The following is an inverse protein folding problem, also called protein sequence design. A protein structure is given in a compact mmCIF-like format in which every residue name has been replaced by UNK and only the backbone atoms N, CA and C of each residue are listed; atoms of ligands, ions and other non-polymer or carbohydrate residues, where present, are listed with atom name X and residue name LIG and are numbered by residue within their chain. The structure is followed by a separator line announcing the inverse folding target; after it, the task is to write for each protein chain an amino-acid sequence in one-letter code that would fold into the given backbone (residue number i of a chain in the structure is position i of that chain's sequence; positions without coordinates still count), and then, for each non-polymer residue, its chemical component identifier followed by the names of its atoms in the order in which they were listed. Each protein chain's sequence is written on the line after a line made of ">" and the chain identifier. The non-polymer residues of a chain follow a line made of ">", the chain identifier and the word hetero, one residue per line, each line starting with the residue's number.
data_IF_049811818190
#
_entry.id   IF_049811818190
#
_cell.length_a   1.000
_cell.length_b   1.000
_cell.length_c   1.000
_cell.angle_alpha   90.00
_cell.angle_beta   90.00
_cell.angle_gamma   90.00
#
_symmetry.space_group_name_H-M   'P 1'
#
loop_
_entity.id
_entity.type
_entity.pdbx_description
1 polymer ?
#
# COMPACT_ATOMS: atom_id res chain seq x y z
N UNK A 1 -23.39 -1.59 66.20
CA UNK A 1 -24.28 -3.06 66.68
C UNK A 1 -23.34 -4.43 65.49
N UNK A 2 -23.35 -5.08 66.23
CA UNK A 2 -22.69 -6.39 65.91
C UNK A 2 -22.87 -6.84 64.35
N UNK A 3 -21.80 -7.57 63.87
CA UNK A 3 -21.72 -8.01 62.74
C UNK A 3 -22.23 -9.83 62.35
N UNK A 4 -22.47 -10.66 61.17
CA UNK A 4 -22.53 -11.84 61.27
C UNK A 4 -22.39 -11.84 59.61
N UNK A 5 -21.98 -13.19 58.97
CA UNK A 5 -21.01 -14.23 59.06
C UNK A 5 -20.40 -14.51 58.28
N UNK A 6 -19.45 -15.28 57.93
CA UNK A 6 -18.76 -15.72 56.57
C UNK A 6 -19.44 -17.57 56.61
N UNK A 7 -19.35 -18.02 55.35
CA UNK A 7 -19.14 -19.47 54.83
C UNK A 7 -18.34 -19.86 53.89
N UNK A 8 -17.16 -20.50 54.20
CA UNK A 8 -16.51 -21.48 53.92
C UNK A 8 -17.10 -22.54 53.79
N UNK A 9 -16.56 -23.18 52.08
CA UNK A 9 -16.84 -24.81 51.54
C UNK A 9 -15.78 -24.45 50.66
N UNK A 10 -14.26 -25.11 50.93
CA UNK A 10 -14.00 -26.65 50.80
C UNK A 10 -13.24 -27.14 49.58
N UNK A 11 -12.13 -27.08 49.55
CA UNK A 11 -11.05 -27.61 49.20
C UNK A 11 -11.58 -29.32 48.96
N UNK A 12 -11.96 -29.16 47.70
CA UNK A 12 -10.96 -30.71 47.19
C UNK A 12 -10.43 -31.14 45.97
N UNK A 13 -8.91 -31.95 46.65
CA UNK A 13 -7.76 -31.99 45.44
C UNK A 13 -7.85 -33.44 44.68
N UNK A 14 -6.66 -33.92 43.57
CA UNK A 14 -7.37 -34.55 42.68
C UNK A 14 -6.79 -36.26 43.48
N UNK A 15 -7.27 -37.41 42.79
CA UNK A 15 -6.90 -38.33 43.13
C UNK A 15 -6.59 -39.33 41.88
N UNK A 16 -4.79 -39.13 42.36
CA UNK A 16 -3.96 -39.88 41.07
C UNK A 16 -4.82 -41.35 41.12
N UNK A 17 -4.29 -41.84 39.70
CA UNK A 17 -4.84 -43.42 39.26
C UNK A 17 -3.71 -43.60 38.46
N UNK A 18 -3.44 -44.91 38.78
CA UNK A 18 -1.56 -45.69 38.53
C UNK A 18 -1.62 -46.30 37.15
N UNK A 19 -0.46 -46.23 36.74
CA UNK A 19 -0.15 -47.32 35.70
C UNK A 19 0.01 -48.89 35.79
N UNK A 20 -0.67 -49.43 34.65
CA UNK A 20 -0.30 -50.71 34.81
C UNK A 20 0.56 -50.85 33.13
N UNK A 21 1.77 -51.24 33.58
CA UNK A 21 2.74 -51.49 32.29
C UNK A 21 2.00 -53.57 31.79
N UNK A 22 2.00 -53.58 30.32
CA UNK A 22 2.32 -54.95 30.03
C UNK A 22 3.61 -54.30 28.45
N UNK A 23 4.25 -55.82 28.83
CA UNK A 23 4.96 -56.14 28.01
C UNK A 23 4.81 -56.89 26.74
N UNK A 24 5.43 -56.77 25.44
CA UNK A 24 5.38 -58.20 24.91
C UNK A 24 6.08 -57.74 23.74
N UNK A 25 7.67 -58.25 23.65
CA UNK A 25 7.98 -58.46 22.36
C UNK A 25 7.69 -59.07 21.20
N UNK A 26 7.82 -58.47 20.31
CA UNK A 26 7.80 -59.34 18.94
C UNK A 26 9.15 -58.51 17.84
N UNK A 27 9.95 -59.47 17.40
CA UNK A 27 10.81 -59.50 16.66
C UNK A 27 10.45 -58.69 15.25
N UNK A 28 12.04 -57.92 14.96
CA UNK A 28 12.24 -57.12 13.23
C UNK A 28 12.50 -58.27 12.58
N UNK A 29 12.39 -58.61 10.81
CA UNK A 29 13.03 -58.46 10.27
C UNK A 29 13.99 -57.58 9.20
N UNK A 30 15.27 -57.59 8.79
CA UNK A 30 16.45 -57.27 8.61
C UNK A 30 15.62 -57.53 7.12
N UNK A 31 15.30 -56.27 5.99
CA UNK A 31 15.57 -55.99 4.70
C UNK A 31 16.29 -55.55 4.26
N UNK A 32 18.05 -56.36 3.66
CA UNK A 32 18.91 -55.84 3.25
C UNK A 32 18.74 -55.59 2.10
N UNK A 33 18.85 -54.52 1.77
CA UNK A 33 18.36 -54.07 0.09
C UNK A 33 20.07 -53.17 -0.37
N UNK A 34 20.77 -53.95 -1.13
CA UNK A 34 22.41 -53.46 -1.98
C UNK A 34 21.69 -52.73 -2.76
N UNK A 35 22.47 -51.48 -2.71
CA UNK A 35 22.43 -50.37 -3.75
C UNK A 35 23.16 -50.65 -5.12
N UNK A 36 22.73 -50.61 -6.42
CA UNK A 36 23.51 -50.87 -7.30
C UNK A 36 24.36 -49.28 -7.58
N UNK A 37 26.19 -49.67 -7.75
CA UNK A 37 26.75 -48.70 -8.36
C UNK A 37 26.72 -47.81 -9.57
N UNK A 38 26.59 -46.38 -8.59
CA UNK A 38 26.72 -45.27 -9.50
C UNK A 38 27.53 -44.71 -10.84
N UNK A 39 27.45 -45.41 -11.89
CA UNK A 39 28.40 -44.36 -12.78
C UNK A 39 28.24 -42.91 -13.06
N UNK A 40 29.68 -43.06 -12.77
CA UNK A 40 29.62 -41.16 -13.33
C UNK A 40 29.48 -41.38 -14.46
N UNK A 41 28.40 -40.31 -15.00
CA UNK A 41 28.28 -40.01 -16.46
C UNK A 41 29.03 -38.70 -16.18
N UNK A 42 29.93 -38.00 -16.65
CA UNK A 42 30.36 -36.95 -17.27
C UNK A 42 29.31 -35.71 -17.98
N UNK A 43 28.41 -35.17 -17.17
CA UNK A 43 27.19 -34.26 -18.02
C UNK A 43 28.65 -33.22 -18.48
N UNK A 44 28.22 -32.28 -19.72
CA UNK A 44 28.72 -31.36 -20.25
C UNK A 44 27.99 -30.07 -19.61
N UNK A 45 28.67 -29.38 -18.88
CA UNK A 45 28.36 -28.07 -18.36
C UNK A 45 27.21 -26.85 -19.82
N UNK A 46 25.86 -27.27 -18.93
CA UNK A 46 25.22 -26.40 -19.59
C UNK A 46 25.15 -25.25 -19.01
N UNK A 47 25.73 -24.18 -19.83
CA UNK A 47 25.56 -22.58 -19.35
C UNK A 47 24.32 -22.47 -19.61
N UNK A 48 23.30 -22.61 -19.17
CA UNK A 48 22.20 -21.94 -19.38
C UNK A 48 21.83 -20.59 -18.95
N UNK A 49 22.70 -19.94 -20.51
CA UNK A 49 22.23 -18.64 -21.06
C UNK A 49 20.54 -18.42 -21.05
N UNK A 50 20.24 -18.02 -19.88
CA UNK A 50 18.37 -17.09 -19.94
C UNK A 50 18.80 -16.51 -21.13
N UNK A 51 18.67 -16.95 -22.56
CA UNK A 51 18.46 -15.47 -23.33
C UNK A 51 17.17 -15.67 -23.17
N UNK A 52 16.38 -14.15 -22.64
CA UNK A 52 15.39 -13.98 -22.38
C UNK A 52 14.65 -13.80 -24.25
N UNK A 53 14.19 -14.47 -24.55
CA UNK A 53 13.30 -14.25 -26.00
C UNK A 53 12.97 -13.16 -26.20
N UNK A 54 13.89 -12.57 -26.83
CA UNK A 54 13.08 -11.23 -27.62
C UNK A 54 11.52 -11.81 -28.00
N UNK A 55 10.69 -11.76 -27.52
CA UNK A 55 9.43 -11.98 -28.01
C UNK A 55 9.24 -10.57 -28.78
N UNK A 56 8.68 -11.11 -30.51
CA UNK A 56 8.65 -9.67 -30.83
C UNK A 56 7.58 -8.72 -30.88
N UNK A 57 7.88 -7.81 -30.72
CA UNK A 57 7.24 -6.10 -30.03
C UNK A 57 5.80 -6.45 -30.43
N UNK A 58 4.85 -7.27 -29.37
CA UNK A 58 3.92 -6.82 -29.33
C UNK A 58 3.68 -5.61 -28.45
N UNK A 59 2.87 -4.33 -29.63
CA UNK A 59 2.81 -3.25 -29.43
C UNK A 59 2.44 -2.90 -27.97
N UNK A 60 3.32 -2.34 -27.37
CA UNK A 60 3.22 -1.87 -25.78
C UNK A 60 1.82 -1.63 -25.32
N UNK A 61 1.14 -2.19 -24.55
CA UNK A 61 -0.43 -1.29 -24.38
C UNK A 61 -0.06 -0.15 -23.29
N UNK A 62 -1.44 0.56 -24.12
CA UNK A 62 -1.34 1.99 -23.35
C UNK A 62 -2.23 1.88 -21.98
N UNK A 63 -1.76 1.48 -20.62
CA UNK A 63 -2.47 1.35 -19.63
C UNK A 63 -2.51 2.38 -18.31
N UNK A 64 -4.04 2.86 -18.75
CA UNK A 64 -4.07 3.78 -17.46
C UNK A 64 -5.16 3.71 -16.85
N UNK A 65 -5.43 2.10 -16.10
CA UNK A 65 -6.42 2.16 -14.99
C UNK A 65 -5.73 2.51 -13.82
N UNK A 66 -4.67 1.91 -13.57
CA UNK A 66 -3.75 2.71 -12.54
C UNK A 66 -2.12 2.57 -12.55
N UNK A 67 -1.39 3.86 -11.52
CA UNK A 67 -0.10 3.22 -11.35
C UNK A 67 0.56 2.27 -10.92
N UNK A 68 -0.03 1.45 -10.12
CA UNK A 68 -0.12 0.20 -9.21
C UNK A 68 0.51 -0.72 -10.93
N UNK A 69 0.08 -0.69 -12.16
CA UNK A 69 0.35 -1.75 -13.54
C UNK A 69 2.05 -1.45 -13.57
N UNK A 70 2.68 -0.36 -13.12
CA UNK A 70 3.88 -0.10 -13.91
C UNK A 70 4.73 -1.12 -13.56
N UNK A 71 5.66 -1.49 -14.23
CA UNK A 71 7.20 -2.12 -13.91
C UNK A 71 8.46 -1.67 -14.16
N UNK A 72 9.02 -2.84 -13.36
CA UNK A 72 10.62 -2.02 -12.77
C UNK A 72 11.58 -2.08 -14.52
N UNK A 73 11.83 -1.18 -14.54
CA UNK A 73 12.89 -1.04 -15.70
C UNK A 73 13.89 -1.02 -15.74
N UNK A 74 14.51 -1.91 -16.41
CA UNK A 74 15.64 -2.50 -17.18
C UNK A 74 17.01 -2.08 -16.06
N UNK A 75 17.27 -0.57 -15.76
CA UNK A 75 18.13 -0.16 -14.85
C UNK A 75 17.49 -1.00 -13.26
N UNK A 76 16.44 -0.79 -13.02
CA UNK A 76 16.01 -1.05 -11.69
C UNK A 76 16.24 -2.88 -11.52
N UNK A 77 15.42 -3.49 -12.81
CA UNK A 77 15.69 -5.37 -12.56
C UNK A 77 17.38 -5.16 -12.59
N UNK A 78 18.41 -4.66 -12.75
CA UNK A 78 19.76 -4.60 -12.40
C UNK A 78 20.01 -4.25 -11.17
N UNK A 79 19.78 -3.22 -10.27
CA UNK A 79 20.09 -3.10 -9.17
C UNK A 79 19.48 -4.26 -8.27
N UNK A 80 18.06 -4.73 -8.79
CA UNK A 80 17.43 -5.77 -7.81
C UNK A 80 18.13 -6.91 -7.95
N UNK A 81 18.95 -7.44 -8.85
CA UNK A 81 20.19 -8.88 -9.13
C UNK A 81 20.99 -8.40 -8.42
N UNK A 82 21.52 -7.15 -8.28
CA UNK A 82 23.24 -6.75 -7.88
C UNK A 82 23.02 -6.91 -6.48
N UNK A 83 21.59 -6.83 -5.79
CA UNK A 83 21.37 -6.14 -3.91
C UNK A 83 22.05 -7.14 -3.36
N UNK A 84 22.99 -7.02 -2.40
CA UNK A 84 23.29 -7.49 -1.39
C UNK A 84 21.96 -7.91 -0.56
N UNK A 85 22.39 -9.13 0.07
CA UNK A 85 21.33 -9.77 0.91
C UNK A 85 21.62 -10.25 1.90
N UNK A 86 20.81 -10.81 3.28
CA UNK A 86 20.42 -11.22 4.27
C UNK A 86 19.35 -11.27 4.59
N UNK A 87 19.11 -12.28 5.67
CA UNK A 87 18.10 -12.34 6.67
C UNK A 87 17.39 -11.10 7.42
N UNK A 88 16.35 -10.96 6.88
CA UNK A 88 15.63 -9.67 7.13
C UNK A 88 14.80 -9.55 8.40
N UNK A 89 14.24 -11.02 8.96
CA UNK A 89 13.71 -11.34 10.04
C UNK A 89 14.59 -11.44 11.20
N UNK A 90 16.29 -11.53 10.34
CA UNK A 90 17.05 -11.49 11.82
C UNK A 90 17.59 -10.24 12.01
N UNK A 91 17.17 -9.58 11.24
CA UNK A 91 18.16 -7.70 10.92
C UNK A 91 19.32 -7.73 9.95
N UNK A 92 19.73 -8.88 9.82
CA UNK A 92 21.11 -9.32 8.58
C UNK A 92 20.85 -8.59 7.13
N UNK A 93 19.89 -8.22 6.58
CA UNK A 93 19.69 -8.07 4.79
C UNK A 93 20.42 -6.36 4.98
N UNK A 94 21.54 -6.35 4.50
CA UNK A 94 22.34 -4.72 4.33
C UNK A 94 21.23 -3.97 3.50
N UNK A 95 20.69 -4.16 2.71
CA UNK A 95 19.65 -3.69 1.33
C UNK A 95 18.56 -3.15 2.32
N UNK A 96 17.88 -4.20 2.73
CA UNK A 96 16.56 -3.64 3.81
C UNK A 96 16.58 -2.67 4.58
N UNK A 97 17.83 -2.86 5.34
CA UNK A 97 18.84 -1.76 6.96
C UNK A 97 18.86 -0.56 5.57
N UNK A 98 19.73 -0.62 4.52
CA UNK A 98 19.68 1.04 3.75
C UNK A 98 18.61 1.76 3.57
N UNK A 99 17.53 1.32 3.02
CA UNK A 99 16.18 1.55 2.60
C UNK A 99 15.65 1.99 3.90
N UNK A 100 15.42 0.99 4.54
CA UNK A 100 14.90 1.54 5.92
C UNK A 100 15.46 3.23 6.51
N UNK A 101 16.68 3.59 6.56
CA UNK A 101 17.39 3.92 7.11
C UNK A 101 17.09 5.23 6.09
N UNK A 102 17.27 5.38 4.77
CA UNK A 102 17.36 5.99 3.48
C UNK A 102 16.16 6.77 3.96
N UNK A 103 14.82 6.25 3.84
CA UNK A 103 13.40 6.62 3.79
C UNK A 103 13.14 7.26 5.11
N UNK A 104 13.85 7.14 6.52
CA UNK A 104 13.75 7.50 7.68
C UNK A 104 13.87 8.96 7.52
N UNK A 105 15.34 9.05 6.80
CA UNK A 105 16.14 10.30 6.25
C UNK A 105 15.32 11.35 5.66
N UNK A 106 14.64 10.68 4.56
CA UNK A 106 13.96 11.45 3.39
C UNK A 106 12.42 12.17 4.31
N UNK A 107 12.14 11.67 5.32
CA UNK A 107 10.85 11.29 5.83
C UNK A 107 11.04 12.93 7.19
N UNK A 108 12.17 12.69 7.21
CA UNK A 108 12.70 12.93 8.89
C UNK A 108 12.05 12.44 9.87
N UNK A 109 11.63 11.44 10.24
CA UNK A 109 11.06 10.35 11.04
C UNK A 109 12.91 9.39 11.71
N UNK A 110 12.61 8.80 12.62
CA UNK A 110 13.52 8.79 13.84
C UNK A 110 13.79 7.01 12.94
N UNK A 111 12.44 6.17 12.48
CA UNK A 111 12.85 5.03 12.18
C UNK A 111 11.96 4.41 11.20
N UNK A 112 12.22 3.34 10.60
CA UNK A 112 11.59 3.11 9.46
C UNK A 112 11.32 1.51 9.65
N UNK A 113 10.29 1.22 8.97
CA UNK A 113 9.95 -0.47 8.59
C UNK A 113 9.05 -1.04 6.65
N UNK A 114 9.84 -1.88 6.56
CA UNK A 114 10.05 -2.40 5.27
C UNK A 114 8.79 -3.31 5.13
N UNK A 115 7.72 -3.28 3.92
CA UNK A 115 6.94 -3.69 3.83
C UNK A 115 6.51 -4.45 2.72
N UNK A 116 5.60 -5.48 2.26
CA UNK A 116 5.19 -6.33 0.94
C UNK A 116 4.16 -5.28 0.27
N UNK A 117 3.37 -4.44 0.75
CA UNK A 117 2.57 -3.53 0.47
C UNK A 117 1.82 -2.49 1.11
N UNK A 118 1.44 -1.53 0.60
CA UNK A 118 0.72 -0.52 1.31
C UNK A 118 -0.30 -0.52 2.16
N UNK A 119 -1.30 -1.70 2.13
CA UNK A 119 -2.32 -2.06 2.70
C UNK A 119 -2.04 -2.68 4.58
N UNK A 120 -0.44 -3.68 3.76
CA UNK A 120 -0.04 -4.35 5.68
C UNK A 120 0.85 -3.39 6.40
N UNK A 121 1.27 -2.18 5.46
CA UNK A 121 2.50 -1.41 6.16
C UNK A 121 1.17 -0.55 6.80
N UNK A 122 -0.27 0.40 6.64
CA UNK A 122 -1.26 0.98 7.13
C UNK A 122 -2.05 0.05 8.38
N UNK A 123 -1.97 -0.76 7.88
CA UNK A 123 -2.70 -2.29 8.89
C UNK A 123 -1.94 -2.14 10.15
N UNK A 124 -0.39 -2.42 9.68
CA UNK A 124 0.86 -2.58 11.17
C UNK A 124 0.51 -0.84 11.69
N UNK A 125 0.58 -0.15 11.15
CA UNK A 125 0.17 1.18 11.97
C UNK A 125 -0.98 1.44 12.57
N UNK A 126 -1.97 1.31 11.79
CA UNK A 126 -3.83 1.01 12.95
C UNK A 126 -2.88 0.68 14.00
N UNK A 127 -2.56 -0.72 13.72
CA UNK A 127 -2.57 -1.57 15.15
C UNK A 127 -1.33 -1.42 15.69
N UNK A 128 -0.73 -0.60 15.70
CA UNK A 128 0.31 0.40 16.09
C UNK A 128 0.13 1.01 16.95
N UNK A 129 -1.01 1.95 16.63
CA UNK A 129 -1.68 3.12 17.59
C UNK A 129 -2.85 2.84 18.61
N UNK A 130 -3.61 2.08 17.44
CA UNK A 130 -5.06 1.79 18.75
C UNK A 130 -4.89 0.24 19.22
N UNK A 131 -4.93 -0.43 20.41
CA UNK A 131 -5.71 -1.52 20.77
C UNK A 131 -7.13 -2.11 20.78
N UNK A 132 -7.52 -3.35 21.05
CA UNK A 132 -8.78 -3.60 20.23
C UNK A 132 -9.91 -3.09 20.74
N UNK A 133 -10.87 -2.96 20.18
CA UNK A 133 -12.00 -2.03 20.98
C UNK A 133 -11.63 -0.52 20.40
N UNK A 134 -10.63 -0.12 20.46
CA UNK A 134 -10.86 1.53 20.19
C UNK A 134 -10.93 1.82 18.62
N UNK A 135 -11.05 2.81 18.49
CA UNK A 135 -11.45 3.69 17.28
C UNK A 135 -10.44 4.50 16.26
N UNK A 136 -10.84 4.37 14.90
CA UNK A 136 -9.90 5.41 14.12
C UNK A 136 -10.70 6.64 13.54
N UNK A 137 -10.30 7.46 13.13
CA UNK A 137 -11.19 8.93 12.89
C UNK A 137 -10.67 9.27 10.96
N UNK A 138 -11.19 8.86 10.01
CA UNK A 138 -10.69 8.61 8.52
C UNK A 138 -12.21 8.77 8.02
N UNK A 139 -10.86 9.37 6.19
CA UNK A 139 -12.07 9.97 5.52
C UNK A 139 -12.96 8.65 4.39
N UNK A 140 -13.72 9.24 4.32
CA UNK A 140 -14.70 7.97 4.18
C UNK A 140 -14.48 7.42 2.22
N UNK A 141 -13.67 8.40 1.84
CA UNK A 141 -13.10 7.88 0.48
C UNK A 141 -11.34 7.41 0.52
N UNK A 142 -10.74 7.41 2.26
CA UNK A 142 -9.86 7.07 2.51
C UNK A 142 -9.52 5.14 1.66
N UNK A 143 -8.39 4.96 1.24
CA UNK A 143 -7.71 3.39 1.31
C UNK A 143 -8.09 2.89 2.43
N UNK A 144 -7.35 3.29 3.47
CA UNK A 144 -7.43 2.39 4.80
C UNK A 144 -8.73 2.00 5.23
N UNK A 145 -9.91 2.51 5.00
CA UNK A 145 -11.54 2.74 5.17
C UNK A 145 -12.22 1.74 3.80
N UNK A 146 -11.95 2.27 2.65
CA UNK A 146 -12.38 1.76 1.63
C UNK A 146 -11.97 0.54 0.90
N UNK A 147 -10.65 -0.19 0.77
CA UNK A 147 -9.80 -0.34 -0.49
C UNK A 147 -8.91 -1.56 0.31
N UNK A 148 -8.97 -1.61 1.68
CA UNK A 148 -8.47 -2.42 2.38
C UNK A 148 -8.74 -3.99 3.15
N UNK A 149 -9.78 -4.05 2.39
CA UNK A 149 -10.95 -5.65 2.66
C UNK A 149 -11.50 -5.42 4.41
N UNK A 150 -11.39 -3.85 5.09
CA UNK A 150 -12.17 -4.27 6.04
C UNK A 150 -11.32 -4.70 7.20
N UNK A 151 -9.69 -4.78 6.50
CA UNK A 151 -8.44 -5.35 7.82
C UNK A 151 -8.59 -4.26 9.48
N UNK A 152 -8.86 -3.22 9.09
CA UNK A 152 -8.41 -2.53 10.61
C UNK A 152 -9.54 -3.38 11.68
N UNK A 153 -10.82 -3.84 11.16
CA UNK A 153 -11.53 -4.48 12.18
C UNK A 153 -12.14 -6.02 11.87
N UNK A 154 -11.40 -6.63 11.10
CA UNK A 154 -10.40 -7.99 10.74
C UNK A 154 -10.02 -8.58 11.64
N UNK A 155 -9.20 -7.90 11.60
CA UNK A 155 -7.57 -8.14 12.20
C UNK A 155 -6.73 -7.59 13.37
N UNK A 156 -7.61 -6.18 12.84
CA UNK A 156 -6.55 -5.37 14.23
C UNK A 156 -8.12 -5.18 15.61
N UNK A 157 -9.35 -5.54 15.09
CA UNK A 157 -10.42 -5.29 16.27
C UNK A 157 -10.88 -4.03 16.08
N UNK A 158 -10.38 -2.60 15.00
CA UNK A 158 -10.12 -1.37 15.18
C UNK A 158 -12.00 -0.91 14.74
N UNK A 159 -12.63 -0.22 15.36
CA UNK A 159 -13.47 0.20 14.53
C UNK A 159 -13.37 1.33 13.69
N UNK A 160 -13.58 1.50 12.37
CA UNK A 160 -13.55 2.74 11.68
C UNK A 160 -14.64 3.67 11.92
N UNK A 161 -14.44 5.00 11.88
CA UNK A 161 -15.29 5.86 11.95
C UNK A 161 -14.78 7.22 11.01
N UNK A 162 -15.79 6.84 9.92
CA UNK A 162 -15.30 7.41 8.63
C UNK A 162 -16.17 8.66 8.45
N UNK A 163 -15.74 9.99 7.98
CA UNK A 163 -16.27 10.97 7.74
C UNK A 163 -16.01 11.70 6.50
N UNK A 164 -16.98 12.34 5.74
CA UNK A 164 -17.31 12.34 4.34
C UNK A 164 -16.62 13.83 4.03
N UNK A 165 -15.75 12.87 3.08
CA UNK A 165 -14.37 14.35 2.26
C UNK A 165 -15.28 14.96 1.81
N UNK A 166 -14.34 16.03 1.67
CA UNK A 166 -14.88 17.46 0.99
C UNK A 166 -14.66 17.91 -0.27
N UNK A 167 -15.02 18.48 -1.02
CA UNK A 167 -14.55 18.10 -2.67
C UNK A 167 -13.34 18.48 -3.07
N UNK A 168 -12.16 19.17 -2.34
CA UNK A 168 -10.97 19.13 -1.97
C UNK A 168 -10.01 18.28 -1.57
N UNK A 169 -11.11 17.21 -0.69
CA UNK A 169 -10.45 15.95 -0.31
C UNK A 169 -10.65 15.85 1.34
N UNK A 170 -10.31 17.29 1.59
CA UNK A 170 -10.43 17.45 3.15
C UNK A 170 -11.61 17.00 4.29
N UNK A 171 -11.44 16.75 5.49
CA UNK A 171 -12.25 16.56 6.34
C UNK A 171 -12.74 17.47 7.45
N UNK A 172 -14.22 18.14 6.74
CA UNK A 172 -14.64 19.48 7.98
C UNK A 172 -13.99 18.87 9.41
N UNK A 173 -13.26 20.23 10.02
CA UNK A 173 -13.01 20.51 10.88
C UNK A 173 -13.97 19.91 12.57
N UNK A 174 -14.99 20.61 12.04
CA UNK A 174 -16.34 20.22 12.83
C UNK A 174 -16.86 19.24 12.88
N UNK A 175 -16.66 18.46 11.56
CA UNK A 175 -16.95 17.14 12.05
C UNK A 175 -16.08 15.60 12.59
N UNK A 176 -14.58 16.71 12.21
CA UNK A 176 -13.54 15.51 13.02
C UNK A 176 -13.86 16.26 14.36
N UNK A 177 -13.86 17.06 15.15
CA UNK A 177 -13.68 17.28 16.34
C UNK A 177 -15.31 16.61 16.53
N UNK A 178 -16.90 16.59 16.27
CA UNK A 178 -17.83 15.73 16.34
C UNK A 178 -17.73 14.81 16.57
N UNK A 179 -17.09 13.79 15.77
CA UNK A 179 -16.50 12.66 15.82
C UNK A 179 -15.77 12.20 16.67
N UNK A 180 -14.83 13.08 17.81
CA UNK A 180 -14.05 12.46 18.83
C UNK A 180 -14.92 11.95 19.92
N UNK A 181 -14.85 11.03 20.04
CA UNK A 181 -16.00 10.64 21.59
C UNK A 181 -15.25 10.25 22.60
N UNK A 182 -16.36 11.12 23.95
CA UNK A 182 -16.43 11.19 25.21
C UNK A 182 -15.48 9.71 26.07
N UNK A 183 -15.01 9.59 26.81
CA UNK A 183 -14.51 8.92 27.66
C UNK A 183 -15.72 8.57 28.64
N UNK A 184 -16.45 7.06 27.92
CA UNK A 184 -17.42 6.78 28.87
C UNK A 184 -17.26 5.38 27.86
N UNK A 185 -18.27 4.43 28.73
CA UNK A 185 -18.30 2.87 28.68
C UNK A 185 -19.21 2.63 27.36
N UNK A 186 -19.84 3.53 27.11
CA UNK A 186 -20.59 3.49 26.10
C UNK A 186 -20.14 3.61 24.45
N UNK A 187 -19.22 3.91 24.30
CA UNK A 187 -18.14 4.75 23.21
C UNK A 187 -17.29 3.55 22.87
N UNK A 188 -16.77 3.47 21.33
CA UNK A 188 -15.55 3.15 21.03
C UNK A 188 -14.46 4.00 21.66
N UNK A 189 -13.44 4.14 22.22
CA UNK A 189 -12.27 4.66 22.61
C UNK A 189 -11.38 5.34 21.14
N UNK A 190 -11.97 6.82 21.14
CA UNK A 190 -11.08 7.58 19.47
C UNK A 190 -9.57 7.65 19.98
N UNK A 191 -8.78 6.76 19.46
CA UNK A 191 -7.24 7.01 19.59
C UNK A 191 -6.45 7.61 18.14
N UNK A 192 -6.89 7.69 17.21
CA UNK A 192 -6.20 7.81 15.65
C UNK A 192 -6.85 8.50 14.93
N UNK A 193 -6.51 9.86 14.66
CA UNK A 193 -6.62 10.27 13.34
C UNK A 193 -6.01 10.10 12.32
N UNK A 194 -7.03 9.71 10.89
CA UNK A 194 -6.18 9.18 9.72
C UNK A 194 -6.19 10.01 8.45
N UNK A 195 -5.54 10.53 8.01
CA UNK A 195 -5.11 10.94 6.30
C UNK A 195 -4.81 10.02 5.63
N UNK A 196 -5.00 10.53 3.88
CA UNK A 196 -4.60 10.43 3.09
C UNK A 196 -4.07 11.33 2.16
N UNK A 197 -2.70 11.09 1.57
CA UNK A 197 -2.14 12.36 0.41
C UNK A 197 -1.39 11.64 -0.47
N UNK A 198 -2.03 12.06 -1.71
CA UNK A 198 -2.84 12.49 -2.15
C UNK A 198 -3.82 11.77 -2.45
N UNK A 199 -5.53 12.69 -1.89
CA UNK A 199 -6.45 11.66 -1.57
C UNK A 199 -6.68 12.14 -2.97
N UNK A 200 -7.18 10.74 -4.04
CA UNK A 200 -7.73 10.87 -5.02
C UNK A 200 -7.06 11.77 -6.06
N UNK A 201 -6.01 12.24 -5.92
CA UNK A 201 -5.31 12.61 -6.69
C UNK A 201 -4.59 14.23 -6.22
N UNK A 202 -5.63 14.35 -5.23
CA UNK A 202 -5.31 15.72 -4.65
C UNK A 202 -4.42 15.72 -3.78
N UNK A 203 -3.83 17.12 -4.14
CA UNK A 203 -3.13 17.29 -2.21
C UNK A 203 -3.81 18.08 -1.84
N UNK A 204 -3.46 17.40 -0.25
CA UNK A 204 -4.20 18.40 0.88
C UNK A 204 -3.58 19.75 1.56
N UNK A 205 -3.96 21.12 0.79
CA UNK A 205 -3.54 21.98 1.97
C UNK A 205 -2.80 22.31 3.05
N UNK A 206 -1.33 22.70 2.82
CA UNK A 206 -0.86 22.33 4.10
C UNK A 206 -1.21 22.85 4.95
N UNK A 207 -1.76 24.20 5.36
CA UNK A 207 -2.65 24.70 6.50
C UNK A 207 -3.70 23.67 6.97
N UNK A 208 -4.59 23.40 6.15
CA UNK A 208 -5.41 22.39 6.99
C UNK A 208 -4.64 21.12 7.18
N UNK A 209 -3.91 20.83 6.90
CA UNK A 209 -2.96 19.64 7.53
C UNK A 209 -2.15 19.75 9.18
N UNK A 210 -2.07 20.84 9.23
CA UNK A 210 -1.54 21.41 10.59
C UNK A 210 -2.42 21.32 11.83
N UNK A 211 -3.78 22.34 10.83
CA UNK A 211 -4.83 22.19 12.04
C UNK A 211 -5.39 21.33 12.51
N UNK A 212 -5.87 19.95 11.56
CA UNK A 212 -7.05 19.22 11.22
C UNK A 212 -5.92 18.07 12.69
N UNK A 213 -4.42 18.11 12.34
CA UNK A 213 -4.15 17.43 13.26
C UNK A 213 -3.78 17.94 14.42
N UNK A 214 -3.45 19.49 14.69
CA UNK A 214 -3.39 19.82 16.23
C UNK A 214 -4.72 19.96 16.81
N UNK A 215 -5.83 20.00 16.09
CA UNK A 215 -7.23 19.62 16.60
C UNK A 215 -7.13 17.98 17.02
N UNK A 216 -6.87 16.95 16.60
CA UNK A 216 -6.72 15.40 17.16
C UNK A 216 -5.87 15.27 18.49
N UNK A 217 -4.71 15.73 17.98
CA UNK A 217 -4.00 15.93 19.18
C UNK A 217 -4.54 16.68 20.65
N UNK A 218 -4.76 18.00 20.18
CA UNK A 218 -5.45 18.66 21.38
C UNK A 218 -6.54 17.73 22.06
N UNK A 219 -7.05 16.57 21.56
CA UNK A 219 -8.20 15.88 22.04
C UNK A 219 -7.51 14.24 22.52
N UNK A 220 -6.13 14.13 22.33
CA UNK A 220 -5.57 13.28 22.86
C UNK A 220 -5.09 11.68 22.14
N UNK A 221 -5.48 12.51 20.37
CA UNK A 221 -5.16 10.87 19.60
C UNK A 221 -4.11 11.23 19.12
N UNK A 222 -3.58 10.25 18.45
CA UNK A 222 -2.39 10.08 17.35
C UNK A 222 -2.85 10.47 15.77
N UNK A 223 -2.09 10.85 15.48
CA UNK A 223 -1.98 10.90 14.00
C UNK A 223 -1.33 10.11 12.89
N UNK A 224 -1.44 9.15 12.07
CA UNK A 224 -1.25 8.82 10.55
C UNK A 224 -1.67 8.94 9.67
N UNK A 225 -0.38 9.40 8.67
CA UNK A 225 -0.34 9.49 7.15
C UNK A 225 -0.55 7.97 6.42
N UNK A 226 -1.65 8.06 5.21
CA UNK A 226 -1.56 7.19 4.38
C UNK A 226 -0.90 7.99 3.17
N UNK A 227 0.33 7.39 2.63
CA UNK A 227 1.30 8.41 2.34
C UNK A 227 1.73 7.68 1.00
N UNK A 228 0.76 6.80 0.66
CA UNK A 228 0.88 6.02 -0.13
C UNK A 228 1.33 6.77 -1.69
N UNK A 229 1.08 8.38 -2.33
CA UNK A 229 1.50 8.77 -3.40
C UNK A 229 1.84 10.37 -2.34
N UNK A 230 2.63 9.83 -1.55
CA UNK A 230 3.18 11.52 -0.80
C UNK A 230 4.56 12.09 -2.03
N UNK A 231 4.88 11.24 -2.43
CA UNK A 231 6.09 11.81 -3.52
C UNK A 231 5.07 12.50 -4.51
N UNK A 232 4.01 12.33 -4.68
CA UNK A 232 3.26 12.89 -6.05
C UNK A 232 2.77 14.01 -5.59
N UNK A 233 2.66 14.46 -4.35
CA UNK A 233 1.87 15.48 -3.30
C UNK A 233 3.50 16.48 -3.27
N UNK A 234 4.44 15.84 -2.97
CA UNK A 234 5.83 16.50 -2.65
C UNK A 234 6.36 17.41 -3.84
N UNK A 235 6.14 16.69 -5.17
CA UNK A 235 6.38 17.28 -6.22
C UNK A 235 5.38 17.92 -6.99
N UNK A 236 4.55 18.29 -6.53
CA UNK A 236 3.50 19.10 -7.08
C UNK A 236 2.86 20.23 -6.60
N UNK A 237 3.55 19.97 -5.31
CA UNK A 237 3.73 21.14 -4.05
C UNK A 237 4.69 22.20 -3.82
N UNK A 238 6.25 21.39 -4.22
CA UNK A 238 7.72 21.90 -4.39
C UNK A 238 7.69 21.73 -3.16
N UNK A 239 7.30 21.16 -1.92
CA UNK A 239 7.48 20.96 -1.13
C UNK A 239 8.26 19.46 -0.45
N UNK A 240 8.99 19.09 0.45
CA UNK A 240 10.00 18.32 0.92
C UNK A 240 9.23 17.14 1.47
N UNK A 241 9.43 15.69 1.60
CA UNK A 241 9.06 14.63 1.82
C UNK A 241 8.67 15.31 3.69
N UNK A 242 9.92 15.35 3.96
CA UNK A 242 9.99 15.68 5.51
C UNK A 242 9.26 16.55 6.02
N UNK A 243 8.52 17.74 5.42
CA UNK A 243 7.63 18.56 5.46
C UNK A 243 6.48 17.97 5.57
N UNK A 244 6.05 17.86 4.47
CA UNK A 244 4.65 16.34 4.46
C UNK A 244 4.46 15.37 5.63
N UNK A 245 5.60 14.78 6.27
CA UNK A 245 5.47 13.74 7.45
C UNK A 245 5.79 14.54 8.51
N UNK A 246 6.08 15.44 8.84
CA UNK A 246 6.78 16.30 9.48
C UNK A 246 5.05 15.91 10.71
N UNK A 247 3.65 16.46 10.49
CA UNK A 247 2.33 16.92 11.39
C UNK A 247 2.32 15.59 11.77
N UNK A 248 2.84 14.10 11.50
CA UNK A 248 2.05 13.29 11.37
C UNK A 248 3.02 12.26 13.14
N UNK A 249 2.04 10.89 13.45
CA UNK A 249 3.41 10.41 14.20
C UNK A 249 3.75 9.08 13.39
N UNK A 250 3.09 8.90 12.57
CA UNK A 250 3.29 7.80 11.47
C UNK A 250 2.92 7.56 10.17
N UNK A 251 4.04 7.61 9.03
CA UNK A 251 3.13 7.79 7.48
C UNK A 251 3.52 6.18 6.81
N UNK A 252 3.19 6.21 5.84
CA UNK A 252 3.14 4.75 5.01
C UNK A 252 3.31 5.36 3.45
N UNK A 253 4.44 5.30 3.49
CA UNK A 253 4.89 5.38 2.07
C UNK A 253 5.21 4.24 1.10
N UNK A 254 4.54 3.92 -0.03
CA UNK A 254 4.54 3.19 -1.25
C UNK A 254 5.60 3.61 -2.59
N UNK A 255 6.13 2.52 -2.64
CA UNK A 255 6.82 2.47 -3.70
C UNK A 255 6.42 1.58 -5.37
N UNK A 256 5.45 0.55 -5.21
CA UNK A 256 4.53 0.35 -5.85
C UNK A 256 3.48 0.90 -6.63
N UNK A 257 3.92 2.24 -7.10
CA UNK A 257 2.88 2.39 -8.11
C UNK A 257 3.72 3.56 -8.88
N UNK A 258 3.75 5.31 -8.92
CA UNK A 258 4.21 6.10 -9.98
C UNK A 258 5.83 6.32 -9.84
N UNK A 259 6.57 5.36 -8.85
CA UNK A 259 7.93 5.09 -8.67
C UNK A 259 7.88 3.92 -9.32
N UNK A 260 7.27 3.40 -9.63
CA UNK A 260 8.12 2.04 -10.20
C UNK A 260 8.44 0.81 -9.98
N UNK A 261 8.99 0.62 -8.22
CA UNK A 261 8.94 -0.35 -7.81
C UNK A 261 7.90 -1.48 -8.19
N UNK A 262 8.16 -2.88 -8.09
CA UNK A 262 7.18 -3.70 -8.33
C UNK A 262 6.43 -4.70 -7.03
N UNK A 263 7.24 -4.29 -5.82
CA UNK A 263 6.73 -4.23 -4.70
C UNK A 263 7.27 -3.39 -3.67
N UNK A 264 6.42 -3.43 -2.84
CA UNK A 264 7.13 -2.41 -1.49
C UNK A 264 6.61 -0.92 -1.13
N UNK A 265 6.32 -1.20 0.28
CA UNK A 265 5.88 0.22 1.17
C UNK A 265 6.97 0.09 2.17
N UNK A 266 7.00 1.61 3.10
CA UNK A 266 7.80 1.46 3.85
C UNK A 266 6.86 2.41 5.17
N UNK A 267 7.13 1.68 6.14
CA UNK A 267 6.24 2.79 7.12
C UNK A 267 7.25 3.35 8.07
N UNK A 268 7.28 4.68 8.10
CA UNK A 268 7.76 5.54 9.14
C UNK A 268 7.27 6.00 10.28
N UNK A 269 8.09 6.49 11.56
CA UNK A 269 8.05 7.20 12.62
C UNK A 269 8.85 7.04 13.43
N UNK A 270 8.35 7.00 15.02
CA UNK A 270 9.23 6.52 16.39
C UNK A 270 10.09 5.23 16.28
N UNK A 271 11.18 5.41 16.86
CA UNK A 271 11.79 4.03 16.97
C UNK A 271 10.52 2.73 18.22
N UNK A 272 9.57 3.71 18.99
CA UNK A 272 8.90 2.77 19.41
C UNK A 272 7.66 2.70 19.12
N UNK A 273 7.15 2.74 17.82
CA UNK A 273 6.51 2.71 16.77
C UNK A 273 6.63 1.56 15.92
N UNK A 274 7.91 1.95 15.47
CA UNK A 274 8.40 0.97 15.03
C UNK A 274 8.41 -0.07 15.21
N UNK A 275 9.04 -0.34 16.32
CA UNK A 275 9.14 -2.01 17.30
C UNK A 275 7.99 -1.98 17.47
N UNK A 276 6.98 -1.87 17.63
CA UNK A 276 5.26 -2.51 17.47
C UNK A 276 5.31 -2.79 16.29
N UNK A 277 5.08 -2.24 15.13
CA UNK A 277 5.01 -2.27 13.76
C UNK A 277 5.44 -3.44 13.19
N UNK A 278 7.00 -3.83 13.87
CA UNK A 278 8.02 -4.86 13.73
C UNK A 278 7.21 -6.12 13.96
N UNK A 279 6.28 -6.27 15.45
CA UNK A 279 5.84 -7.42 15.80
C UNK A 279 4.55 -7.97 14.52
N UNK A 280 4.09 -6.63 14.61
CA UNK A 280 2.80 -6.93 13.74
C UNK A 280 2.75 -7.44 12.11
N UNK A 281 3.98 -6.90 11.49
CA UNK A 281 4.51 -7.23 10.29
C UNK A 281 4.71 -8.64 10.35
N UNK A 282 5.22 -9.02 11.50
CA UNK A 282 5.63 -10.62 11.80
C UNK A 282 4.00 -11.42 11.61
N UNK A 283 3.25 -11.05 12.73
CA UNK A 283 1.82 -11.69 12.22
C UNK A 283 1.32 -11.06 11.52
N UNK A 284 0.60 -10.49 10.85
CA UNK A 284 0.57 -10.10 9.47
C UNK A 284 1.32 -10.97 8.11
N UNK A 285 2.08 -12.05 8.73
CA UNK A 285 3.11 -12.62 7.35
C UNK A 285 3.38 -11.68 7.00
N UNK A 286 4.00 -10.19 6.81
CA UNK A 286 5.04 -9.54 5.92
C UNK A 286 6.55 -9.55 6.66
N UNK A 287 6.99 -10.55 7.12
CA UNK A 287 8.48 -11.11 7.53
C UNK A 287 8.82 -11.55 6.77
N UNK A 288 9.55 -11.30 5.51
CA UNK A 288 10.37 -11.51 4.03
C UNK A 288 11.58 -12.26 5.18
N UNK A 289 12.14 -13.16 4.02
CA UNK A 289 13.68 -13.13 4.33
C UNK A 289 14.55 -12.27 3.43
N UNK A 290 15.06 -12.76 2.17
CA UNK A 290 16.22 -12.15 1.58
C UNK A 290 15.45 -10.61 0.71
N UNK A 291 14.54 -9.79 1.81
CA UNK A 291 14.15 -9.23 0.64
C UNK A 291 15.08 -7.73 0.18
N UNK A 292 16.07 -7.98 0.66
CA UNK A 292 17.30 -6.57 -0.16
C UNK A 292 17.26 -6.79 -1.74
N UNK A 293 16.60 -8.11 -2.25
CA UNK A 293 16.49 -7.55 -3.95
C UNK A 293 14.95 -7.19 -4.43
N UNK A 294 14.29 -6.55 -3.55
CA UNK A 294 12.90 -5.92 -3.64
C UNK A 294 13.46 -4.21 -3.01
N UNK A 295 13.89 -4.71 -1.68
CA UNK A 295 14.53 -2.58 -0.70
C UNK A 295 15.58 -2.56 -1.86
N UNK A 296 15.90 -3.03 -3.06
CA UNK A 296 17.02 -2.63 -4.00
C UNK A 296 16.13 -1.64 -5.12
N UNK A 297 15.03 -2.05 -5.33
CA UNK A 297 14.17 -1.59 -6.05
C UNK A 297 13.50 0.01 -5.76
N UNK A 298 13.28 -0.62 -4.26
CA UNK A 298 12.29 0.85 -4.07
C UNK A 298 13.71 2.23 -3.53
N UNK A 299 14.99 1.72 -3.28
CA UNK A 299 15.89 2.22 -3.20
C UNK A 299 16.40 3.06 -4.41
N UNK A 300 16.18 2.63 -5.66
CA UNK A 300 16.66 2.58 -6.90
C UNK A 300 15.22 3.75 -7.10
N UNK A 301 14.32 3.31 -7.37
CA UNK A 301 12.71 4.19 -6.89
C UNK A 301 12.57 5.74 -6.37
N UNK A 302 13.86 5.62 -5.01
CA UNK A 302 13.09 6.99 -4.72
C UNK A 302 14.76 8.13 -5.20
N UNK A 303 15.24 7.28 -6.10
CA UNK A 303 16.68 8.12 -6.25
C UNK A 303 17.10 8.60 -7.79
N UNK A 304 15.98 7.74 -8.39
CA UNK A 304 15.77 8.53 -9.67
C UNK A 304 13.90 8.50 -10.23
N UNK A 305 13.14 7.94 -9.70
CA UNK A 305 11.79 8.31 -9.85
C UNK A 305 10.76 9.25 -9.28
N UNK A 306 11.32 9.64 -8.49
CA UNK A 306 10.83 10.97 -7.62
C UNK A 306 10.09 11.94 -8.66
N UNK A 307 11.62 13.30 -8.92
CA UNK A 307 11.29 13.73 -9.65
C UNK A 307 10.44 13.77 -11.33
N UNK A 308 10.58 12.70 -11.91
CA UNK A 308 10.22 12.49 -13.19
C UNK A 308 8.29 11.98 -12.47
N UNK A 309 8.27 12.32 -11.89
CA UNK A 309 6.62 12.00 -11.71
C UNK A 309 5.96 13.47 -12.11
N UNK A 310 6.53 14.62 -12.20
CA UNK A 310 6.23 15.84 -12.67
C UNK A 310 5.80 15.18 -14.45
N UNK A 311 6.56 14.40 -15.01
CA UNK A 311 6.14 14.23 -16.50
C UNK A 311 4.52 13.35 -16.45
N UNK A 312 4.26 12.84 -15.35
CA UNK A 312 3.07 11.80 -15.24
C UNK A 312 1.67 13.01 -15.10
N UNK A 313 2.06 13.79 -13.82
CA UNK A 313 1.01 14.75 -14.09
C UNK A 313 1.00 16.30 -15.26
N UNK A 314 1.92 16.26 -16.15
CA UNK A 314 2.11 16.84 -17.15
C UNK A 314 1.35 15.73 -18.21
N UNK A 315 1.17 14.74 -18.22
CA UNK A 315 0.42 13.53 -19.01
C UNK A 315 -1.12 13.70 -18.69
N UNK A 316 -1.34 13.85 -17.41
CA UNK A 316 -2.30 14.30 -17.08
C UNK A 316 -3.43 15.09 -17.19
N UNK A 317 -2.57 15.90 -16.86
CA UNK A 317 -3.08 17.55 -17.45
C UNK A 317 -3.54 17.59 -18.91
N UNK A 318 -2.24 17.08 -19.67
CA UNK A 318 -2.70 16.97 -21.44
C UNK A 318 -3.72 16.06 -21.83
N UNK A 319 -4.14 15.08 -21.17
CA UNK A 319 -5.01 13.88 -21.08
C UNK A 319 -6.90 14.84 -20.42
N UNK A 320 -6.40 15.59 -19.75
CA UNK A 320 -7.93 16.14 -19.04
C UNK A 320 -8.29 16.98 -20.14
N UNK A 321 -7.07 18.35 -20.85
CA UNK A 321 -7.27 19.20 -22.05
C UNK A 321 -7.64 17.86 -23.21
N UNK A 322 -7.51 16.93 -23.13
CA UNK A 322 -7.79 16.57 -24.38
C UNK A 322 -9.76 16.05 -24.53
N UNK A 323 -9.36 15.42 -23.12
CA UNK A 323 -10.65 14.89 -23.04
C UNK A 323 -12.07 16.24 -22.94
N UNK A 324 -11.26 17.23 -22.45
CA UNK A 324 -12.14 18.62 -22.56
C UNK A 324 -13.30 19.07 -23.67
N UNK A 325 -12.25 18.42 -24.80
CA UNK A 325 -12.80 19.12 -25.99
C UNK A 325 -13.78 17.69 -26.97
N UNK A 326 -13.87 16.66 -26.66
CA UNK A 326 -14.52 15.55 -26.71
C UNK A 326 -16.08 15.85 -26.06
N UNK A 327 -17.25 16.12 -26.77
CA UNK A 327 -18.47 15.85 -26.84
C UNK A 327 -18.91 14.52 -26.91
N UNK A 328 -19.72 13.93 -26.10
CA UNK A 328 -20.25 14.44 -24.99
C UNK A 328 -19.48 14.20 -23.35
N UNK A 329 -17.83 13.78 -23.57
CA UNK A 329 -17.00 13.65 -22.19
C UNK A 329 -17.10 15.00 -21.23
N UNK A 330 -17.31 14.65 -19.81
CA UNK A 330 -16.72 15.92 -19.29
C UNK A 330 -15.88 15.47 -18.04
N UNK A 331 -14.75 16.19 -17.87
CA UNK A 331 -14.19 16.30 -17.08
C UNK A 331 -14.38 17.05 -15.70
N UNK A 332 -14.13 15.83 -14.94
CA UNK A 332 -14.86 16.14 -13.24
C UNK A 332 -13.86 16.72 -12.60
N UNK A 333 -12.65 16.26 -12.60
CA UNK A 333 -10.76 16.84 -11.67
C UNK A 333 -9.96 16.26 -12.48
N UNK A 334 -9.18 16.89 -12.33
CA UNK A 334 -7.79 16.22 -12.74
C UNK A 334 -6.77 16.66 -11.62
N UNK A 335 -5.75 16.46 -10.97
CA UNK A 335 -4.92 16.45 -10.06
C UNK A 335 -3.64 15.35 -10.01
N UNK A 336 -2.67 15.74 -9.91
CA UNK A 336 -1.25 15.24 -9.79
C UNK A 336 -1.27 13.97 -10.85
N UNK A 337 -1.50 12.94 -11.31
CA UNK A 337 -1.42 12.31 -12.24
C UNK A 337 -2.52 11.28 -12.75
N UNK A 338 -3.76 11.87 -11.74
CA UNK A 338 -5.03 11.04 -12.09
C UNK A 338 -5.79 12.30 -13.06
N UNK A 339 -6.90 11.78 -13.85
CA UNK A 339 -8.10 12.63 -14.52
C UNK A 339 -9.43 11.72 -14.23
N UNK A 340 -10.46 12.60 -13.24
CA UNK A 340 -11.86 11.80 -13.60
C UNK A 340 -12.45 12.40 -14.48
N UNK A 341 -13.32 11.77 -15.27
CA UNK A 341 -14.07 12.07 -16.46
C UNK A 341 -15.30 11.45 -16.37
N UNK A 342 -16.53 12.14 -16.54
CA UNK A 342 -18.23 11.70 -17.02
C UNK A 342 -18.09 11.02 -18.14
N UNK A 343 -18.56 9.58 -18.95
CA UNK A 343 -18.69 9.54 -19.52
C UNK A 343 -20.60 8.97 -20.12
N UNK A 344 -21.49 8.92 -21.06
CA UNK A 344 -22.86 8.65 -21.31
C UNK A 344 -22.77 7.22 -20.48
N UNK A 345 -23.37 6.60 -19.79
CA UNK A 345 -23.12 5.50 -19.07
C UNK A 345 -23.57 4.34 -19.91
N UNK A 346 -24.42 4.66 -21.03
CA UNK A 346 -24.65 3.41 -22.90
C UNK A 346 -23.30 3.78 -23.40
N UNK A 347 -22.05 4.36 -23.23
CA UNK A 347 -21.10 4.46 -23.88
C UNK A 347 -19.58 3.39 -23.36
N UNK A 348 -20.20 3.47 -21.69
CA UNK A 348 -18.76 2.81 -21.14
C UNK A 348 -18.35 1.36 -21.40
N UNK A 349 -19.02 0.59 -21.43
CA UNK A 349 -18.96 -1.09 -21.84
C UNK A 349 -18.50 -1.03 -23.61
N UNK A 350 -18.99 -0.01 -24.37
CA UNK A 350 -18.74 -0.35 -25.72
C UNK A 350 -17.24 0.44 -26.18
N UNK A 351 -17.15 1.43 -25.52
CA UNK A 351 -15.82 2.33 -25.20
C UNK A 351 -15.11 1.55 -24.94
N UNK A 352 -14.84 1.07 -23.83
CA UNK A 352 -13.90 -0.01 -23.38
C UNK A 352 -13.52 -1.03 -23.96
N UNK A 353 -14.59 -1.67 -24.81
CA UNK A 353 -14.30 -2.54 -25.93
C UNK A 353 -13.73 -1.65 -27.15
N UNK A 354 -14.05 -0.90 -27.86
CA UNK A 354 -13.46 0.19 -28.67
C UNK A 354 -11.37 0.37 -28.16
N UNK A 355 -11.36 0.64 -27.05
CA UNK A 355 -10.03 1.58 -26.44
C UNK A 355 -8.98 -0.01 -26.41
N UNK A 356 -9.74 -1.25 -25.81
CA UNK A 356 -9.29 -2.44 -25.74
C UNK A 356 -8.37 -2.81 -26.95
N UNK A 357 -9.62 -2.76 -27.81
CA UNK A 357 -9.10 -3.38 -29.70
C UNK A 357 -8.06 -3.01 -30.17
N UNK A 358 -7.68 -1.10 -29.64
CA UNK A 358 -6.68 -0.52 -30.01
C UNK A 358 -5.48 -0.32 -29.10
N UNK A 359 -5.20 -1.23 -28.26
CA UNK A 359 -4.17 -1.83 -27.16
C UNK A 359 -4.50 -0.63 -26.23
N UNK A 360 -5.02 0.23 -25.73
CA UNK A 360 -5.76 1.42 -24.65
C UNK A 360 -6.59 0.33 -23.35
N UNK A 361 -6.01 0.49 -22.64
CA UNK A 361 -6.29 -0.19 -21.40
C UNK A 361 -6.69 0.71 -20.31
N UNK A 362 -8.49 0.54 -20.07
CA UNK A 362 -9.24 1.74 -19.43
C UNK A 362 -10.05 0.51 -18.70
N UNK A 363 -10.73 1.48 -17.71
CA UNK A 363 -12.11 0.76 -16.23
C UNK A 363 -12.81 1.59 -17.08
N UNK A 364 -13.52 1.60 -17.79
CA UNK A 364 -14.73 2.89 -18.19
C UNK A 364 -16.26 2.62 -17.21
N UNK A 365 -16.20 3.65 -16.06
CA UNK A 365 -17.40 4.11 -15.58
C UNK A 365 -18.06 5.06 -16.17
N UNK A 366 -19.21 5.08 -15.66
CA UNK A 366 -20.06 6.57 -15.58
C UNK A 366 -18.65 7.91 -15.34
N UNK A 367 -18.71 7.55 -14.21
CA UNK A 367 -16.98 8.47 -13.51
C UNK A 367 -16.03 7.49 -13.85
N UNK A 368 -15.60 7.60 -14.83
CA UNK A 368 -13.86 6.85 -15.09
C UNK A 368 -12.92 7.46 -14.34
N UNK A 369 -12.10 6.97 -13.91
CA UNK A 369 -10.23 7.24 -13.23
C UNK A 369 -9.41 7.02 -14.13
N UNK A 370 -8.93 8.22 -14.90
CA UNK A 370 -7.37 7.91 -15.49
C UNK A 370 -6.40 7.89 -14.32
N UNK A 371 -5.34 7.10 -14.64
CA UNK A 371 -3.90 7.39 -14.00
C UNK A 371 -2.87 7.06 -15.01
N UNK A 372 -1.93 8.78 -14.92
CA UNK A 372 -0.35 8.61 -15.96
C UNK A 372 0.32 8.02 -15.25
N UNK A 373 1.14 7.52 -15.45
CA UNK A 373 2.24 6.73 -14.76
C UNK A 373 3.54 6.56 -15.80
N UNK A 374 4.85 6.32 -15.38
CA UNK A 374 6.39 5.81 -16.11
C UNK A 374 6.55 4.72 -16.93
N UNK A 375 4.92 4.20 -17.58
CA UNK A 375 5.16 3.50 -18.65
C UNK A 375 3.88 3.99 -19.69
N UNK A 376 3.75 5.11 -19.84
CA UNK A 376 2.82 5.77 -20.60
C UNK A 376 3.26 7.44 -21.06
N UNK A 377 3.56 7.19 -22.40
CA UNK A 377 4.52 8.39 -22.79
C UNK A 377 3.49 10.01 -23.22
N UNK A 378 3.76 10.73 -23.48
CA UNK A 378 3.20 11.83 -23.68
C UNK A 378 2.40 11.59 -25.11
N UNK A 379 3.04 10.59 -26.35
CA UNK A 379 2.72 10.59 -27.32
C UNK A 379 1.17 9.33 -26.75
N UNK A 380 1.20 8.26 -26.09
CA UNK A 380 0.58 7.39 -25.94
C UNK A 380 -0.67 8.08 -25.30
N UNK A 381 -0.81 9.27 -24.75
CA UNK A 381 -1.60 10.31 -24.37
C UNK A 381 -2.41 10.88 -25.34
N UNK A 382 -1.82 11.14 -26.65
CA UNK A 382 -2.15 11.73 -28.19
C UNK A 382 -3.03 10.53 -28.33
N UNK A 383 -2.91 9.17 -28.55
CA UNK A 383 -2.96 8.44 -29.41
C UNK A 383 -4.59 7.80 -28.30
N UNK A 384 -4.52 7.88 -27.19
CA UNK A 384 -5.67 7.55 -26.19
C UNK A 384 -7.15 8.96 -26.58
N UNK A 385 -6.27 10.11 -25.99
CA UNK A 385 -7.18 10.86 -27.07
C UNK A 385 -8.29 10.78 -28.14
N UNK A 386 -7.16 10.28 -29.22
CA UNK A 386 -7.75 10.28 -30.86
C UNK A 386 -8.46 9.09 -30.42
N UNK A 387 -8.13 8.11 -29.79
CA UNK A 387 -9.14 6.81 -30.43
C UNK A 387 -10.59 6.94 -28.98
N UNK A 388 -10.48 8.01 -28.31
CA UNK A 388 -11.66 8.63 -27.30
C UNK A 388 -12.74 9.07 -28.83
N UNK A 389 -11.81 9.96 -28.82
CA UNK A 389 -12.57 11.46 -29.76
C UNK A 389 -12.95 10.32 -31.26
N UNK A 390 -12.65 9.69 -31.48
CA UNK A 390 -12.62 8.96 -32.76
C UNK A 390 -14.35 8.14 -32.28
N UNK A 391 -14.19 7.50 -31.71
CA UNK A 391 -15.19 6.65 -30.90
C UNK A 391 -16.45 7.22 -31.05
N UNK A 392 -16.75 8.88 -31.04
CA UNK A 392 -17.76 9.77 -30.60
C UNK A 392 -18.04 10.17 -31.65
N UNK A 393 -17.25 10.18 -32.71
CA UNK A 393 -16.96 11.48 -33.71
C UNK A 393 -17.96 9.89 -35.18
N UNK A 394 -17.81 8.83 -34.17
CA UNK A 394 -18.40 7.72 -35.39
C UNK A 394 -20.11 7.36 -34.65
N UNK A 395 -20.28 7.83 -33.71
CA UNK A 395 -22.18 7.63 -33.37
C UNK A 395 -22.82 8.77 -33.85
N UNK A 396 -21.92 9.81 -34.59
CA UNK A 396 -22.98 11.24 -35.06
C UNK A 396 -23.52 10.87 -36.55
N UNK A 397 -22.24 9.96 -37.48
CA UNK A 397 -22.30 9.87 -38.47
C UNK A 397 -22.99 8.77 -38.78
#
# INVERSE_FOLDING_TARGET
>A
MRPRTAHRIGARAPRRARAASAASSGATPNCVHSKPPLHRASAPAHRAILLFDETPTGTQMIDLRSDTVTRPSAPMLAAMTAAEVGDDVWGDDPTVARLQAVVAEHAGKEAALFFPSGTQSNLAALMSHCERGDEYIVGQAAHTYKYEGGGAAVLGSIQPQPIENAADGTLPLEKIAAAIKPIDDHFARSRLFTLENTIGGKVLPAGYVDEAVALARSRGLAAHLDGARVCNAAVASGRAIAELCAPFDSVSICFSKGLGAPVGSVLVGSGALIERAHRWRKVLGGGMRQAGVLAAACLYALEHNVERLADDHANAERLAQGLARIEPVKVLSQATNMVFAQFPEADCAPLEAWLKERGILTQMLYASRFVTHCDVSRDDIDTAVAAISAYFARSRA
#
